data_IF_513611102579
#
_entry.id   IF_513611102579
#
_cell.length_a   1.000
_cell.length_b   1.000
_cell.length_c   1.000
_cell.angle_alpha   90.00
_cell.angle_beta   90.00
_cell.angle_gamma   90.00
#
_symmetry.space_group_name_H-M   'P 1'
#
loop_
_entity.id
_entity.type
_entity.pdbx_description
1 polymer ?
#
# COMPACT_ATOMS: atom_id res chain seq x y z
N UNK A 1 -11.28 -29.39 23.01
CA UNK A 1 -12.21 -28.68 22.92
C UNK A 1 -12.47 -27.34 23.30
N UNK A 2 -12.05 -26.32 22.59
CA UNK A 2 -11.97 -25.14 23.05
C UNK A 2 -13.26 -24.41 22.47
N UNK A 3 -14.55 -24.29 22.58
CA UNK A 3 -15.50 -23.99 22.06
C UNK A 3 -15.45 -21.90 22.07
N UNK A 4 -15.48 -21.46 20.65
CA UNK A 4 -15.50 -20.08 21.00
C UNK A 4 -16.99 -19.63 20.66
N UNK A 5 -17.37 -18.53 21.19
CA UNK A 5 -19.22 -17.54 21.10
C UNK A 5 -18.42 -16.99 20.11
N UNK A 6 -19.36 -16.30 19.43
CA UNK A 6 -19.20 -15.22 18.55
C UNK A 6 -20.74 -13.93 18.92
N UNK A 7 -21.06 -13.19 19.89
CA UNK A 7 -21.71 -12.21 20.96
C UNK A 7 -22.47 -11.95 20.15
N UNK A 8 -23.87 -11.58 19.85
CA UNK A 8 -24.03 -10.60 19.62
C UNK A 8 -24.08 -8.99 20.54
N UNK A 9 -24.31 -7.99 19.41
CA UNK A 9 -23.97 -6.28 20.12
C UNK A 9 -24.35 -6.12 21.63
N UNK A 10 -23.64 -5.82 22.02
CA UNK A 10 -23.55 -5.53 23.01
C UNK A 10 -23.78 -6.15 24.48
N UNK A 11 -23.17 -7.49 24.24
CA UNK A 11 -23.06 -8.61 24.92
C UNK A 11 -21.47 -9.42 24.85
N UNK A 12 -21.09 -9.97 25.89
CA UNK A 12 -19.32 -10.20 26.31
C UNK A 12 -19.76 -11.68 26.94
N UNK A 13 -18.32 -11.57 27.18
CA UNK A 13 -17.64 -13.01 28.24
C UNK A 13 -17.63 -14.45 27.10
N UNK A 14 -17.35 -15.32 27.97
CA UNK A 14 -16.93 -16.84 27.54
C UNK A 14 -17.98 -17.77 27.33
N UNK A 15 -19.61 -17.02 27.27
CA UNK A 15 -20.86 -17.13 27.09
C UNK A 15 -21.68 -16.26 26.45
N UNK A 16 -21.42 -14.91 26.23
CA UNK A 16 -22.12 -14.10 25.84
C UNK A 16 -23.67 -13.47 26.59
N UNK A 17 -22.97 -13.47 28.16
CA UNK A 17 -24.30 -13.27 29.60
C UNK A 17 -23.74 -11.80 29.83
N UNK A 18 -22.86 -11.33 29.51
CA UNK A 18 -22.28 -9.91 30.61
C UNK A 18 -22.83 -8.71 29.50
N UNK A 19 -23.93 -8.32 29.63
CA UNK A 19 -24.04 -6.63 28.76
C UNK A 19 -23.06 -5.95 28.70
N UNK A 20 -22.98 -5.12 27.97
CA UNK A 20 -22.23 -3.63 27.65
C UNK A 20 -22.50 -2.89 27.33
N UNK A 21 -22.25 -1.66 27.32
CA UNK A 21 -23.14 -0.30 27.21
C UNK A 21 -21.30 0.05 25.96
N UNK A 22 -21.51 0.71 24.62
CA UNK A 22 -20.51 1.23 23.81
C UNK A 22 -21.19 2.48 23.98
N UNK A 23 -19.30 3.61 23.99
CA UNK A 23 -19.68 4.58 23.70
C UNK A 23 -19.16 5.51 22.76
N UNK A 24 -19.21 4.83 21.82
CA UNK A 24 -18.76 5.10 20.56
C UNK A 24 -19.09 6.00 19.87
N UNK A 25 -18.48 6.50 18.68
CA UNK A 25 -19.45 7.72 17.75
C UNK A 25 -20.32 6.50 17.17
N UNK A 26 -21.34 7.48 16.79
CA UNK A 26 -22.71 6.34 16.04
C UNK A 26 -22.51 6.08 14.50
N UNK A 27 -21.36 6.55 14.14
CA UNK A 27 -20.80 5.99 12.43
C UNK A 27 -19.54 5.08 12.85
N UNK A 28 -19.73 4.64 14.04
CA UNK A 28 -18.24 3.62 14.20
C UNK A 28 -18.51 1.95 14.62
N UNK A 29 -17.91 1.43 14.32
CA UNK A 29 -18.00 0.01 15.28
C UNK A 29 -17.52 -0.17 16.28
N UNK A 30 -18.63 -0.54 17.01
CA UNK A 30 -18.14 -1.02 18.65
C UNK A 30 -18.15 -2.61 18.32
N UNK A 31 -17.00 -3.30 18.91
CA UNK A 31 -16.29 -4.76 18.67
C UNK A 31 -16.30 -4.91 20.37
N UNK A 32 -16.69 -4.40 21.25
CA UNK A 32 -16.98 -5.19 22.26
C UNK A 32 -16.25 -3.50 24.19
N UNK A 33 -15.86 -4.30 24.63
CA UNK A 33 -15.46 -3.37 25.89
C UNK A 33 -14.04 -4.06 26.47
N UNK A 34 -13.32 -3.40 26.71
CA UNK A 34 -12.05 -3.59 27.45
C UNK A 34 -11.82 -4.02 28.60
N UNK A 35 -11.01 -4.70 29.81
CA UNK A 35 -10.84 -5.10 30.78
C UNK A 35 -11.02 -3.92 32.18
N UNK A 36 -11.07 -2.69 31.60
CA UNK A 36 -11.19 -1.60 32.32
C UNK A 36 -12.49 -0.86 31.97
N UNK A 37 -13.49 -1.49 31.03
CA UNK A 37 -14.67 -0.93 31.10
C UNK A 37 -14.59 0.07 29.68
N UNK A 38 -14.02 0.41 28.61
CA UNK A 38 -13.48 1.32 28.09
C UNK A 38 -13.53 0.31 26.82
N UNK A 39 -14.81 1.50 25.84
CA UNK A 39 -15.35 0.79 24.83
C UNK A 39 -14.29 0.85 23.56
N UNK A 40 -14.34 -0.34 22.90
CA UNK A 40 -13.02 -0.45 21.95
C UNK A 40 -14.04 0.25 20.30
N UNK A 41 -13.47 0.69 19.51
CA UNK A 41 -14.12 1.26 18.44
C UNK A 41 -13.40 1.18 17.54
N UNK A 42 -13.53 0.83 16.35
CA UNK A 42 -13.20 0.63 15.13
C UNK A 42 -13.58 2.37 14.05
N UNK A 43 -12.64 3.30 14.03
CA UNK A 43 -13.38 4.32 13.57
C UNK A 43 -12.79 4.67 12.23
N UNK A 44 -14.19 5.16 12.05
CA UNK A 44 -13.90 5.48 10.55
C UNK A 44 -13.17 6.23 9.71
N UNK A 45 -12.42 6.52 8.80
CA UNK A 45 -11.41 7.00 8.06
C UNK A 45 -10.73 8.25 8.43
N UNK A 46 -11.51 9.22 8.61
CA UNK A 46 -11.74 10.45 9.26
C UNK A 46 -11.90 10.91 10.50
N UNK A 47 -12.12 10.04 11.52
CA UNK A 47 -12.02 10.25 13.10
C UNK A 47 -11.08 9.22 13.91
N UNK A 48 -10.51 10.14 14.91
CA UNK A 48 -9.31 9.77 15.77
C UNK A 48 -10.23 9.20 17.28
N UNK A 49 -9.19 9.19 18.13
CA UNK A 49 -9.84 9.07 19.69
C UNK A 49 -10.03 7.57 19.70
N UNK A 50 -10.31 7.63 21.68
CA UNK A 50 -10.85 5.50 21.89
C UNK A 50 -12.51 5.92 21.32
N UNK A 51 -12.84 7.17 21.23
CA UNK A 51 -14.39 6.90 21.11
C UNK A 51 -14.25 7.32 19.67
N UNK A 52 -13.77 7.36 18.39
CA UNK A 52 -13.96 8.21 17.32
C UNK A 52 -14.65 9.22 17.48
N UNK A 53 -14.73 10.53 17.99
CA UNK A 53 -15.24 11.26 18.22
C UNK A 53 -14.73 12.73 17.78
N UNK A 54 -13.15 12.48 17.78
CA UNK A 54 -12.16 13.55 17.01
C UNK A 54 -12.22 13.64 15.73
N UNK A 55 -13.09 14.60 14.96
CA UNK A 55 -12.61 14.83 13.67
C UNK A 55 -11.66 14.91 13.09
N UNK A 56 -10.87 14.42 11.63
CA UNK A 56 -9.83 14.69 10.69
C UNK A 56 -10.28 15.23 9.60
N UNK A 57 -9.83 16.85 9.29
CA UNK A 57 -10.64 16.96 8.36
C UNK A 57 -9.78 17.54 6.75
N UNK A 58 -8.10 17.05 7.45
CA UNK A 58 -7.22 17.15 6.41
C UNK A 58 -7.08 16.51 4.54
N UNK A 59 -7.99 14.88 4.81
CA UNK A 59 -8.42 14.82 3.45
C UNK A 59 -10.12 14.90 3.00
N UNK A 60 -10.35 15.78 3.60
CA UNK A 60 -12.16 16.38 3.65
C UNK A 60 -11.94 17.76 2.62
N UNK A 61 -11.24 18.74 3.08
CA UNK A 61 -10.79 19.96 2.42
C UNK A 61 -10.97 19.86 0.87
N UNK A 62 -12.36 20.50 0.11
CA UNK A 62 -12.67 19.98 -0.95
C UNK A 62 -11.64 20.63 -2.73
N UNK A 63 -10.30 19.98 -2.46
CA UNK A 63 -9.55 19.68 -3.64
C UNK A 63 -8.66 18.25 -2.83
N UNK A 64 -9.52 17.09 -3.11
CA UNK A 64 -8.10 15.79 -2.72
C UNK A 64 -7.12 16.39 -3.53
N UNK A 65 -6.99 16.91 -4.94
CA UNK A 65 -6.31 16.90 -5.79
C UNK A 65 -5.06 17.75 -5.00
N UNK A 66 -5.37 18.81 -4.04
CA UNK A 66 -4.57 19.42 -3.34
C UNK A 66 -3.33 18.24 -2.19
N UNK A 67 -3.84 17.28 -1.69
CA UNK A 67 -3.24 16.72 -0.85
C UNK A 67 -2.74 15.33 -1.34
N UNK A 68 -3.57 14.62 -2.45
CA UNK A 68 -2.58 13.71 -3.06
C UNK A 68 -2.94 13.94 -4.40
N UNK A 69 -2.06 14.35 -5.39
CA UNK A 69 -2.57 14.47 -7.05
C UNK A 69 -3.21 13.17 -8.05
N UNK A 70 -3.31 13.76 -9.13
CA UNK A 70 -3.57 11.80 -9.98
C UNK A 70 -4.72 11.05 -9.75
N UNK A 71 -5.41 11.32 -8.68
CA UNK A 71 -6.24 10.63 -8.37
C UNK A 71 -6.27 9.27 -6.80
N UNK A 72 -4.66 10.30 -6.19
CA UNK A 72 -4.14 9.48 -5.25
C UNK A 72 -5.32 9.31 -4.00
N UNK A 73 -5.41 8.48 -3.04
CA UNK A 73 -6.53 8.54 -1.93
C UNK A 73 -5.58 8.92 -0.55
N UNK A 74 -6.08 9.93 0.07
CA UNK A 74 -6.14 10.62 1.61
C UNK A 74 -6.22 9.77 2.40
N UNK A 75 -5.29 9.45 3.34
CA UNK A 75 -5.67 8.92 4.22
C UNK A 75 -4.69 9.65 5.63
N UNK A 76 -5.73 10.17 6.44
CA UNK A 76 -5.07 10.66 7.47
C UNK A 76 -4.81 10.11 8.27
N UNK A 77 -3.20 10.91 8.86
CA UNK A 77 -2.63 9.61 10.21
C UNK A 77 -3.04 10.40 11.78
N UNK A 78 -2.89 9.44 12.19
CA UNK A 78 -3.32 10.06 13.92
C UNK A 78 -1.54 10.81 14.23
N UNK A 79 -1.87 11.73 14.69
CA UNK A 79 -1.10 12.53 15.18
C UNK A 79 0.00 11.99 16.45
N UNK A 80 -0.93 11.54 17.25
CA UNK A 80 -0.57 10.58 18.53
C UNK A 80 0.21 9.42 18.10
N UNK A 81 -0.04 9.07 17.03
CA UNK A 81 0.76 7.33 16.92
C UNK A 81 1.79 7.22 15.78
N UNK A 82 2.07 8.43 14.95
CA UNK A 82 3.07 8.93 14.20
C UNK A 82 4.45 9.85 14.79
N UNK A 83 5.80 9.16 15.01
CA UNK A 83 6.70 9.62 15.68
C UNK A 83 7.43 10.71 14.28
N UNK A 84 6.54 10.88 13.14
CA UNK A 84 6.65 11.92 12.40
C UNK A 84 6.09 12.59 12.22
N UNK A 85 6.24 13.95 11.68
CA UNK A 85 5.34 15.17 11.57
C UNK A 85 4.02 15.62 10.69
N UNK A 86 4.14 13.84 9.91
CA UNK A 86 3.21 13.62 8.83
C UNK A 86 1.35 13.48 8.75
N UNK A 87 0.98 14.77 8.79
CA UNK A 87 -0.28 14.42 9.26
C UNK A 87 -1.13 14.00 8.20
N UNK A 88 -1.02 13.26 6.97
CA UNK A 88 -1.62 12.24 5.59
C UNK A 88 -0.58 10.83 5.06
N UNK A 89 -0.68 10.30 4.68
CA UNK A 89 -0.58 9.43 3.70
C UNK A 89 -1.55 9.65 2.35
N UNK A 90 -0.51 9.38 1.14
CA UNK A 90 -1.62 8.99 -0.32
C UNK A 90 -1.01 7.55 -0.60
N UNK A 91 -2.51 7.17 -1.09
CA UNK A 91 -2.22 5.49 -1.19
C UNK A 91 -2.24 5.94 -3.30
N UNK A 92 -0.90 6.02 -4.06
CA UNK A 92 -0.82 6.41 -5.44
C UNK A 92 -2.00 5.27 -6.10
N UNK A 93 -2.64 5.90 -7.01
CA UNK A 93 -2.67 4.86 -8.15
C UNK A 93 -1.53 4.09 -9.01
N UNK A 94 -2.41 3.12 -9.92
CA UNK A 94 -1.14 2.58 -10.46
C UNK A 94 -0.55 3.42 -11.70
N UNK A 95 1.13 3.55 -11.64
CA UNK A 95 1.38 4.44 -13.10
C UNK A 95 1.95 6.21 -12.10
N UNK A 96 1.39 5.86 -10.73
CA UNK A 96 1.74 7.07 -9.98
C UNK A 96 2.72 6.95 -8.61
N UNK A 97 3.44 7.59 -8.47
CA UNK A 97 4.61 7.07 -7.15
C UNK A 97 4.79 8.94 -6.45
N UNK A 98 5.31 8.60 -5.44
CA UNK A 98 5.79 10.29 -4.32
C UNK A 98 4.87 10.24 -3.03
N UNK A 99 5.38 11.08 -2.66
CA UNK A 99 4.35 11.30 -0.83
C UNK A 99 3.22 12.03 -1.41
N UNK A 100 3.06 12.60 -2.39
CA UNK A 100 1.72 12.83 -2.95
C UNK A 100 0.89 12.75 -3.88
N UNK A 101 1.70 11.67 -4.58
CA UNK A 101 1.46 10.84 -5.96
C UNK A 101 1.71 11.90 -6.97
N UNK A 102 2.39 12.58 -6.82
CA UNK A 102 3.08 13.77 -7.72
C UNK A 102 3.84 12.93 -8.95
N UNK A 103 4.32 12.25 -8.81
CA UNK A 103 5.53 11.59 -10.01
C UNK A 103 4.85 10.58 -10.73
N UNK A 104 5.36 11.14 -11.76
CA UNK A 104 4.49 9.54 -13.39
C UNK A 104 5.88 8.19 -13.26
N UNK A 105 4.85 7.46 -13.17
CA UNK A 105 5.98 6.10 -13.07
C UNK A 105 6.07 5.89 -14.64
N UNK A 106 7.52 5.03 -15.03
CA UNK A 106 7.29 4.82 -16.16
C UNK A 106 6.78 3.28 -16.50
N UNK A 107 5.91 3.38 -17.60
CA UNK A 107 5.35 2.08 -17.80
C UNK A 107 6.49 0.97 -18.96
N UNK A 108 6.68 0.29 -18.49
CA UNK A 108 7.52 -0.59 -19.17
C UNK A 108 6.50 -2.04 -19.04
N UNK A 109 6.46 -2.66 -20.22
CA UNK A 109 5.71 -3.55 -21.20
C UNK A 109 6.97 -4.78 -21.31
N UNK A 110 6.97 -6.01 -20.80
CA UNK A 110 7.65 -7.03 -20.88
C UNK A 110 6.79 -7.95 -21.84
N UNK A 111 7.21 -8.64 -23.44
CA UNK A 111 6.57 -9.53 -23.80
C UNK A 111 7.64 -10.42 -23.31
N UNK A 112 7.17 -11.70 -23.74
CA UNK A 112 7.82 -13.18 -23.81
C UNK A 112 7.35 -14.18 -24.50
N UNK A 113 8.17 -14.60 -25.32
CA UNK A 113 8.09 -15.69 -26.78
C UNK A 113 7.84 -16.61 -25.81
N UNK A 114 7.61 -17.95 -26.78
CA UNK A 114 6.36 -19.04 -26.24
C UNK A 114 7.33 -20.00 -25.59
N UNK A 115 8.56 -19.76 -26.30
CA UNK A 115 9.93 -20.61 -25.99
C UNK A 115 10.34 -20.56 -24.03
N UNK A 116 9.77 -19.29 -23.53
CA UNK A 116 10.30 -18.65 -22.35
C UNK A 116 9.15 -19.53 -21.38
N UNK A 117 9.58 -20.52 -20.75
CA UNK A 117 8.92 -21.03 -19.13
C UNK A 117 8.52 -19.90 -18.29
N UNK A 118 7.87 -19.47 -18.69
CA UNK A 118 7.18 -18.34 -17.67
C UNK A 118 6.92 -18.92 -15.89
N UNK A 119 7.92 -18.45 -14.99
CA UNK A 119 7.36 -19.08 -13.47
C UNK A 119 6.60 -17.99 -13.01
N UNK A 120 5.58 -18.61 -11.63
CA UNK A 120 4.22 -18.03 -11.22
C UNK A 120 4.95 -16.39 -10.60
N UNK A 121 6.31 -16.40 -10.48
CA UNK A 121 6.74 -15.20 -10.00
C UNK A 121 8.23 -14.79 -10.79
N UNK A 122 8.27 -13.72 -10.94
CA UNK A 122 9.54 -13.34 -11.98
C UNK A 122 10.08 -12.37 -11.04
N UNK A 123 11.69 -11.93 -10.91
CA UNK A 123 11.89 -11.07 -10.12
C UNK A 123 12.86 -9.95 -11.03
N UNK A 124 12.66 -8.44 -10.80
CA UNK A 124 13.05 -7.79 -11.36
C UNK A 124 13.67 -6.37 -10.88
N UNK A 125 15.13 -6.53 -11.79
CA UNK A 125 16.23 -5.71 -10.86
C UNK A 125 16.81 -4.41 -11.85
N UNK A 126 16.35 -3.14 -11.09
CA UNK A 126 16.72 -2.46 -12.01
C UNK A 126 17.99 -1.61 -11.16
N UNK A 127 19.00 -1.23 -12.16
CA UNK A 127 20.90 -0.80 -12.19
C UNK A 127 20.40 0.24 -12.43
N UNK A 128 20.71 1.11 -11.27
CA UNK A 128 21.50 2.76 -11.51
C UNK A 128 22.58 3.16 -11.47
N UNK A 129 23.49 3.07 -12.94
CA UNK A 129 24.81 3.30 -13.09
C UNK A 129 24.96 4.69 -12.33
N UNK A 130 25.95 4.84 -11.61
CA UNK A 130 26.47 5.94 -11.12
C UNK A 130 27.84 6.28 -11.42
N UNK A 131 28.30 7.57 -12.62
CA UNK A 131 29.47 7.89 -12.56
C UNK A 131 30.70 7.84 -11.30
N UNK A 132 31.58 7.05 -11.18
CA UNK A 132 32.19 7.32 -9.70
C UNK A 132 32.08 6.59 -8.72
N UNK A 133 30.65 5.82 -8.87
CA UNK A 133 29.95 4.87 -7.75
C UNK A 133 29.90 3.39 -8.28
N UNK A 134 29.73 3.01 -6.99
CA UNK A 134 28.93 1.65 -7.44
C UNK A 134 27.53 1.76 -7.59
N UNK A 135 27.11 0.43 -8.67
CA UNK A 135 25.87 0.69 -9.15
C UNK A 135 25.14 0.30 -8.28
N UNK A 136 23.45 0.87 -8.17
CA UNK A 136 22.65 0.82 -7.31
C UNK A 136 21.74 0.76 -7.54
N UNK A 137 21.34 -1.04 -6.75
CA UNK A 137 20.37 -2.14 -7.30
C UNK A 137 19.06 -1.78 -6.55
N UNK A 138 17.91 -2.32 -6.96
CA UNK A 138 16.73 -2.24 -6.18
C UNK A 138 16.07 -3.42 -7.13
N UNK A 139 15.44 -4.30 -6.49
CA UNK A 139 15.21 -5.49 -7.15
C UNK A 139 13.42 -5.10 -6.74
N UNK A 140 12.42 -5.71 -7.20
CA UNK A 140 10.50 -5.86 -7.29
C UNK A 140 10.97 -7.36 -7.67
N UNK A 141 9.09 -7.56 -7.67
CA UNK A 141 9.28 -8.71 -8.16
C UNK A 141 7.46 -8.98 -8.99
N UNK A 142 7.11 -9.35 -9.44
CA UNK A 142 6.43 -9.81 -10.25
C UNK A 142 5.30 -11.00 -10.99
N UNK A 143 4.17 -11.22 -9.89
CA UNK A 143 3.34 -12.54 -10.37
C UNK A 143 2.90 -12.43 -11.58
N UNK A 144 3.15 -13.36 -12.51
CA UNK A 144 2.78 -13.08 -14.40
C UNK A 144 1.44 -14.33 -14.13
N UNK A 145 0.20 -13.60 -14.54
CA UNK A 145 -0.50 -14.59 -14.84
C UNK A 145 -0.31 -16.18 -15.67
N UNK A 146 -0.63 -16.70 -15.59
CA UNK A 146 -0.57 -18.36 -16.53
C UNK A 146 -0.65 -17.60 -17.80
N UNK A 147 -1.76 -16.99 -18.19
CA UNK A 147 -2.45 -16.62 -19.57
C UNK A 147 -2.31 -16.02 -20.43
N UNK A 148 -0.91 -15.50 -19.91
CA UNK A 148 -0.45 -13.72 -20.29
C UNK A 148 1.14 -14.09 -20.43
N UNK A 149 1.36 -13.46 -21.98
CA UNK A 149 2.39 -13.52 -22.73
C UNK A 149 3.22 -12.26 -22.25
N UNK A 150 2.34 -11.03 -21.29
CA UNK A 150 3.42 -10.17 -21.35
C UNK A 150 3.06 -9.33 -19.90
N UNK A 151 3.68 -8.66 -19.24
CA UNK A 151 4.04 -8.23 -18.28
C UNK A 151 4.34 -6.56 -18.09
N UNK A 152 3.07 -5.62 -17.95
CA UNK A 152 3.49 -4.46 -17.40
C UNK A 152 3.67 -3.87 -15.90
N UNK A 153 4.83 -3.24 -15.71
CA UNK A 153 5.66 -2.56 -14.71
C UNK A 153 5.50 -1.64 -14.96
N UNK A 154 5.35 -0.51 -13.73
CA UNK A 154 5.23 0.86 -13.48
C UNK A 154 6.60 1.25 -12.34
N UNK A 155 7.27 1.54 -12.89
CA UNK A 155 8.73 2.25 -11.88
C UNK A 155 8.94 3.70 -11.90
N UNK A 156 9.12 3.99 -10.73
CA UNK A 156 9.61 5.77 -10.79
C UNK A 156 10.84 5.87 -10.37
N UNK A 157 11.52 4.83 -10.35
CA UNK A 157 13.23 5.36 -9.97
C UNK A 157 14.00 5.65 -11.23
N UNK A 158 14.95 6.06 -11.25
CA UNK A 158 16.04 6.28 -12.43
C UNK A 158 16.68 4.37 -12.81
N UNK A 159 16.83 4.17 -13.75
CA UNK A 159 17.60 3.01 -13.99
C UNK A 159 18.40 2.99 -15.35
N UNK A 160 19.24 2.14 -15.69
CA UNK A 160 20.23 2.26 -16.99
C UNK A 160 19.94 1.07 -17.32
N UNK A 161 19.97 -0.12 -16.38
CA UNK A 161 19.61 -1.46 -17.17
C UNK A 161 18.84 -2.16 -16.40
N UNK A 162 17.59 -2.90 -16.78
CA UNK A 162 16.59 -3.85 -16.19
C UNK A 162 17.26 -5.28 -16.51
N UNK A 163 17.25 -6.07 -15.69
CA UNK A 163 17.17 -7.71 -15.38
C UNK A 163 15.96 -8.41 -14.76
N UNK A 164 15.80 -9.61 -15.88
CA UNK A 164 14.53 -10.16 -15.18
C UNK A 164 15.20 -11.47 -14.94
N UNK A 165 15.28 -11.75 -13.72
CA UNK A 165 15.39 -13.35 -12.86
C UNK A 165 13.99 -13.68 -12.82
N UNK A 166 14.57 -15.38 -13.39
CA UNK A 166 13.17 -16.52 -13.01
C UNK A 166 13.54 -17.02 -12.23
N UNK A 167 12.95 -18.07 -11.71
CA UNK A 167 13.00 -19.24 -10.43
C UNK A 167 14.27 -20.27 -10.25
N UNK A 168 14.35 -20.59 -11.91
CA UNK A 168 15.98 -21.17 -12.06
C UNK A 168 16.74 -20.54 -11.91
N UNK A 169 16.82 -18.67 -11.54
CA UNK A 169 17.78 -18.06 -11.45
C UNK A 169 18.51 -18.09 -12.76
N UNK A 170 17.81 -18.06 -13.56
CA UNK A 170 18.07 -17.68 -14.88
C UNK A 170 17.67 -15.90 -15.44
N UNK A 171 19.20 -15.46 -15.72
CA UNK A 171 19.08 -14.02 -16.13
C UNK A 171 18.83 -13.49 -17.33
N UNK A 172 17.75 -12.75 -17.81
CA UNK A 172 17.99 -11.66 -18.93
C UNK A 172 18.02 -10.32 -18.64
N UNK A 173 18.71 -10.02 -19.96
CA UNK A 173 18.67 -8.47 -19.83
C UNK A 173 17.50 -8.07 -20.91
N UNK A 174 16.66 -7.07 -20.07
CA UNK A 174 15.39 -6.80 -20.77
C UNK A 174 15.32 -5.60 -21.03
N UNK A 175 16.37 -4.13 -20.38
CA UNK A 175 16.30 -2.69 -21.13
C UNK A 175 17.84 -2.67 -20.95
N UNK A 176 18.04 -1.47 -21.81
CA UNK A 176 19.62 -0.96 -21.89
C UNK A 176 19.25 0.79 -22.01
N UNK A 177 19.10 1.29 -21.49
CA UNK A 177 19.00 3.01 -21.77
C UNK A 177 20.45 3.66 -20.98
N UNK A 178 21.10 4.93 -22.09
CA UNK A 178 21.69 5.64 -22.01
C UNK A 178 21.37 6.63 -21.29
N UNK A 179 20.38 7.50 -21.01
CA UNK A 179 19.76 8.65 -20.75
C UNK A 179 18.61 8.30 -20.13
N UNK A 180 18.14 7.96 -18.69
CA UNK A 180 16.88 8.42 -18.10
C UNK A 180 16.25 9.39 -18.06
N UNK A 181 15.13 9.57 -19.06
CA UNK A 181 14.35 10.79 -19.18
C UNK A 181 12.95 10.16 -18.21
N UNK A 182 12.64 11.30 -17.33
CA UNK A 182 11.77 10.98 -16.09
C UNK A 182 10.36 11.33 -17.16
N UNK A 183 9.39 10.39 -17.39
CA UNK A 183 8.12 10.88 -18.12
C UNK A 183 8.15 12.09 -17.34
N UNK A 184 7.42 13.20 -18.12
CA UNK A 184 6.55 14.29 -18.07
C UNK A 184 5.23 14.46 -17.91
#
# INVERSE_FOLDING_TARGET
NNTFCQCHPGWSGRYCTIPYTCTCSSDSICIGVSAYNRSICICPINKFGYRCLIPNTICQMNNNNLTCQNGGQCIPIDEHMSSSNKKFSCICPKGYSGDRCEIIDNKITLTFEEDIVLSQSIFIHFIEAINGRDPIRTTTFRTIPLTQNSLTIFWSRPFHLAFIEFYNKMYYLAIIQKTYQQPT
#
